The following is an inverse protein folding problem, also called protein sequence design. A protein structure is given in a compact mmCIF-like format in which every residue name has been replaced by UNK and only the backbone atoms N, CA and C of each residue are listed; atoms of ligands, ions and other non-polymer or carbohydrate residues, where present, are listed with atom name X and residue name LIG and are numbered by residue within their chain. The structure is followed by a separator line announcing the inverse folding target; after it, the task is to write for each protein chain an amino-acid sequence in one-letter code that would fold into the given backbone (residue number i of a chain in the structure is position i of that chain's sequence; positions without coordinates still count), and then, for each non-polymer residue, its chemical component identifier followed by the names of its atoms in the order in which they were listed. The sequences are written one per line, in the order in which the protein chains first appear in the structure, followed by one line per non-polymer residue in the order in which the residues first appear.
data_IF_134449350688
#
_entry.id   IF_134449350688
#
_cell.length_a   1.000
_cell.length_b   1.000
_cell.length_c   1.000
_cell.angle_alpha   90.00
_cell.angle_beta   90.00
_cell.angle_gamma   90.00
#
_symmetry.space_group_name_H-M   'P 1'
#
loop_
_entity.id
_entity.type
_entity.pdbx_description
1 polymer ?
#
# COMPACT_ATOMS: atom_id res chain seq x y z
N UNK A 1 -9.75 7.28 -7.00
CA UNK A 1 -9.56 6.39 -8.33
C UNK A 1 -8.42 6.58 -8.95
N UNK A 2 -7.94 5.33 -9.08
CA UNK A 2 -6.44 5.36 -10.07
C UNK A 2 -6.37 4.22 -11.07
N UNK A 3 -5.39 4.69 -12.02
CA UNK A 3 -5.24 3.79 -13.25
C UNK A 3 -4.33 2.75 -12.76
N UNK A 4 -4.33 1.70 -12.39
CA UNK A 4 -3.37 0.50 -11.73
C UNK A 4 -2.90 0.14 -13.05
N UNK A 5 -2.97 -0.04 -13.89
CA UNK A 5 -2.10 -0.94 -15.03
C UNK A 5 -1.36 0.32 -15.71
N UNK A 6 -1.74 1.25 -15.27
CA UNK A 6 -0.38 2.26 -16.22
C UNK A 6 -1.14 2.15 -17.72
N UNK A 7 -2.21 1.93 -18.31
CA UNK A 7 -2.59 2.09 -19.64
C UNK A 7 -2.80 3.69 -20.30
N UNK A 8 -2.92 4.52 -19.13
CA UNK A 8 -3.19 6.12 -19.04
C UNK A 8 -4.18 6.46 -19.85
N UNK A 9 -5.74 5.34 -19.98
CA UNK A 9 -6.86 5.06 -20.65
C UNK A 9 -7.74 5.07 -19.58
N UNK A 10 -9.24 5.37 -19.89
CA UNK A 10 -10.65 4.99 -18.80
C UNK A 10 -10.39 3.44 -18.04
N UNK A 11 -9.36 2.93 -18.35
CA UNK A 11 -9.47 1.92 -16.96
C UNK A 11 -9.11 1.81 -15.57
N UNK A 12 -9.73 2.79 -14.92
CA UNK A 12 -9.41 3.72 -13.80
C UNK A 12 -9.80 2.85 -13.01
N UNK A 13 -9.73 2.32 -11.39
CA UNK A 13 -10.52 1.43 -10.22
C UNK A 13 -10.85 2.15 -9.25
N UNK A 14 -11.96 2.26 -8.71
CA UNK A 14 -11.52 2.84 -7.15
C UNK A 14 -11.13 1.67 -6.24
N UNK A 15 -10.55 2.34 -5.57
CA UNK A 15 -10.10 1.29 -4.28
C UNK A 15 -10.20 1.53 -3.02
N UNK A 16 -11.39 0.85 -2.48
CA UNK A 16 -11.99 0.87 -1.30
C UNK A 16 -11.96 -0.16 -0.51
N UNK A 17 -11.43 0.81 0.84
CA UNK A 17 -11.09 -0.03 2.38
C UNK A 17 -11.46 -0.73 3.41
N UNK A 18 -12.16 -1.23 4.13
CA UNK A 18 -13.57 -1.50 4.91
C UNK A 18 -12.65 -2.10 6.46
N UNK A 19 -13.49 -1.81 7.23
CA UNK A 19 -13.67 -1.74 8.30
C UNK A 19 -13.48 -3.06 8.75
N UNK A 20 -14.40 -4.13 7.97
CA UNK A 20 -14.15 -5.83 7.78
C UNK A 20 -12.54 -6.36 7.30
N UNK A 21 -11.90 -5.48 7.08
CA UNK A 21 -9.97 -5.73 6.57
C UNK A 21 -10.31 -6.51 5.22
N UNK A 22 -11.11 -5.73 4.53
CA UNK A 22 -11.21 -6.28 3.50
C UNK A 22 -11.18 -5.02 2.16
N UNK A 23 -10.16 -4.82 1.53
CA UNK A 23 -9.73 -3.94 0.38
C UNK A 23 -10.43 -4.75 -1.42
N UNK A 24 -11.30 -3.61 -1.67
CA UNK A 24 -12.03 -3.73 -3.06
C UNK A 24 -11.43 -2.83 -4.18
N UNK A 25 -11.07 -3.86 -5.08
CA UNK A 25 -11.35 -2.64 -6.34
C UNK A 25 -11.97 -2.69 -6.80
N UNK A 26 -12.99 -1.63 -7.56
CA UNK A 26 -14.01 -1.31 -8.51
C UNK A 26 -13.71 -0.96 -9.50
N UNK A 27 -14.24 -1.16 -10.56
CA UNK A 27 -14.31 -0.96 -11.87
C UNK A 27 -15.38 0.50 -11.98
N UNK A 28 -15.42 1.14 -13.04
CA UNK A 28 -15.75 2.33 -13.48
C UNK A 28 -17.05 2.18 -13.39
N UNK A 29 -17.62 0.82 -14.10
CA UNK A 29 -18.90 0.73 -14.30
C UNK A 29 -19.55 0.03 -12.54
N UNK A 30 -18.88 0.16 -11.43
CA UNK A 30 -19.38 -0.41 -10.49
C UNK A 30 -19.34 -2.12 -10.06
N UNK A 31 -18.48 -2.38 -11.32
CA UNK A 31 -18.51 -4.24 -10.82
C UNK A 31 -16.95 -4.52 -10.40
N UNK A 32 -17.05 -5.26 -9.96
CA UNK A 32 -15.79 -5.97 -8.40
C UNK A 32 -14.98 -6.17 -9.65
N UNK A 33 -13.49 -5.86 -9.82
CA UNK A 33 -12.20 -6.07 -10.07
C UNK A 33 -11.47 -7.12 -9.40
N UNK A 34 -11.45 -6.43 -8.16
CA UNK A 34 -10.84 -7.85 -7.39
C UNK A 34 -11.25 -7.33 -5.63
N UNK A 35 -11.10 -8.83 -4.99
CA UNK A 35 -10.99 -8.26 -3.60
C UNK A 35 -9.71 -8.77 -2.51
N UNK A 36 -9.38 -8.62 -1.63
CA UNK A 36 -8.14 -8.47 -1.01
C UNK A 36 -8.61 -8.98 0.50
N UNK A 37 -7.76 -9.32 1.46
CA UNK A 37 -7.92 -9.66 2.81
C UNK A 37 -6.95 -9.51 3.23
N UNK A 38 -6.57 -7.99 4.34
CA UNK A 38 -5.71 -7.62 4.76
C UNK A 38 -5.87 -8.21 6.45
N UNK A 39 -6.80 -9.12 6.65
CA UNK A 39 -7.00 -9.56 7.75
C UNK A 39 -7.27 -9.58 8.74
N UNK A 40 -7.38 -8.01 9.04
CA UNK A 40 -7.95 -7.31 10.17
C UNK A 40 -8.04 -5.59 9.66
N UNK A 41 -8.78 -4.84 10.34
CA UNK A 41 -9.35 -2.78 10.10
C UNK A 41 -8.63 -2.75 9.00
N UNK A 42 -9.09 -1.93 7.70
CA UNK A 42 -7.91 -0.64 7.33
C UNK A 42 -9.02 0.37 7.47
N UNK A 43 -8.71 1.14 8.40
CA UNK A 43 -8.70 2.55 8.55
C UNK A 43 -8.26 3.56 7.03
N UNK A 44 -6.49 3.10 7.51
CA UNK A 44 -6.41 4.25 6.56
C UNK A 44 -6.50 4.60 4.63
N UNK A 45 -6.86 5.69 4.13
CA UNK A 45 -6.83 5.58 3.13
C UNK A 45 -5.68 4.38 2.08
N UNK A 46 -6.14 4.07 0.89
CA UNK A 46 -4.69 2.86 0.09
C UNK A 46 -3.99 3.79 -0.22
N UNK A 47 -2.57 3.47 -0.40
CA UNK A 47 -1.67 4.38 -1.25
C UNK A 47 -0.98 3.90 -2.05
N UNK A 48 -0.68 4.31 -3.62
CA UNK A 48 -0.09 4.34 -4.49
C UNK A 48 0.69 4.11 -5.42
N UNK A 49 1.89 3.02 -5.53
CA UNK A 49 2.99 3.85 -6.20
C UNK A 49 3.64 2.07 -6.71
N UNK A 50 3.71 2.46 -8.13
CA UNK A 50 4.89 2.10 -8.79
C UNK A 50 5.94 1.46 -8.32
N UNK A 51 6.00 0.43 -7.15
CA UNK A 51 7.51 0.48 -7.09
C UNK A 51 8.70 -0.42 -7.28
N UNK A 52 8.10 -1.15 -8.09
CA UNK A 52 8.99 -2.03 -8.90
C UNK A 52 9.40 -1.86 -10.52
N UNK A 53 8.97 -0.14 -10.72
CA UNK A 53 9.18 0.17 -11.86
C UNK A 53 8.56 -0.56 -13.88
N UNK A 54 7.50 -1.15 -13.24
CA UNK A 54 6.88 -2.02 -14.12
C UNK A 54 5.94 -1.18 -14.79
N UNK A 55 6.11 0.16 -14.46
CA UNK A 55 4.53 0.98 -15.23
C UNK A 55 3.04 0.46 -14.49
N UNK A 56 2.88 -0.56 -14.31
CA UNK A 56 1.78 -0.37 -13.18
C UNK A 56 1.93 -0.42 -11.83
N UNK A 57 0.65 0.50 -11.12
CA UNK A 57 0.65 0.81 -9.75
C UNK A 57 0.38 0.04 -8.80
N UNK A 58 1.29 -0.52 -7.85
CA UNK A 58 1.11 -1.62 -6.78
C UNK A 58 -0.30 -0.52 -5.71
N UNK A 59 -0.99 -1.04 -5.08
CA UNK A 59 -1.71 -0.96 -3.81
C UNK A 59 -1.57 -0.99 -2.01
N UNK A 60 -1.21 -0.40 -1.10
CA UNK A 60 -0.15 -0.91 0.04
C UNK A 60 -1.56 0.37 0.90
N UNK A 61 -1.29 -1.00 1.83
CA UNK A 61 -2.17 -0.82 3.29
C UNK A 61 -1.89 -1.02 4.51
N UNK A 62 -1.78 -0.08 5.34
CA UNK A 62 -2.13 -0.65 6.64
C UNK A 62 -3.65 -0.78 7.61
N UNK A 63 -2.79 -1.87 8.24
CA UNK A 63 -3.27 -2.70 9.09
C UNK A 63 -3.59 -2.46 10.89
N UNK A 64 -4.34 -2.96 11.16
CA UNK A 64 -5.20 -2.92 12.54
C UNK A 64 -4.15 -3.85 12.96
N UNK A 65 -3.57 -5.18 12.52
CA UNK A 65 -3.13 -6.21 12.79
C UNK A 65 -1.60 -6.02 13.10
N UNK A 66 -1.06 -4.90 12.52
CA UNK A 66 0.33 -4.03 12.68
C UNK A 66 0.87 -4.45 11.52
N UNK A 67 0.40 -4.83 10.59
CA UNK A 67 0.85 -5.04 9.12
C UNK A 67 0.44 -3.79 8.03
N UNK A 68 1.68 -3.67 7.09
CA UNK A 68 1.46 -3.53 5.51
C UNK A 68 1.57 -4.50 4.80
N UNK A 69 0.30 -4.35 4.00
CA UNK A 69 -0.05 -4.59 2.71
C UNK A 69 0.12 -4.53 1.29
N UNK A 70 1.02 -4.85 0.65
CA UNK A 70 1.09 -4.87 -0.73
C UNK A 70 0.10 -5.29 -1.82
N UNK A 71 -0.05 -4.76 -2.81
CA UNK A 71 -1.42 -5.96 -3.27
C UNK A 71 -1.48 -5.43 -5.15
N UNK A 72 -1.11 -6.08 -6.21
CA UNK A 72 -0.36 -5.98 -7.50
C UNK A 72 -1.94 -5.11 -8.10
N UNK A 73 -1.68 -4.74 -8.85
CA UNK A 73 -3.22 -4.26 -9.97
C UNK A 73 -3.99 -4.71 -9.83
N UNK A 74 -3.39 -6.28 -10.57
CA UNK A 74 -4.89 -7.69 -10.35
C UNK A 74 -4.99 -8.25 -9.33
N UNK A 75 -4.61 -7.86 -7.73
CA UNK A 75 -5.44 -8.12 -6.65
C UNK A 75 -4.16 -9.28 -5.98
N UNK A 76 -3.09 -9.87 -6.73
CA UNK A 76 -2.02 -10.56 -5.92
C UNK A 76 -1.48 -9.99 -5.11
N UNK A 77 -0.87 -10.51 -3.89
CA UNK A 77 -0.47 -10.32 -2.76
C UNK A 77 1.35 -9.78 -3.83
N UNK A 78 1.65 -8.74 -2.70
CA UNK A 78 2.80 -7.97 -4.12
C UNK A 78 4.05 -9.35 -3.11
N UNK A 79 5.14 -9.44 -3.70
CA UNK A 79 6.14 -10.31 -2.92
C UNK A 79 6.92 -9.24 -2.01
N UNK A 80 7.29 -10.05 -0.65
CA UNK A 80 8.03 -9.68 0.52
C UNK A 80 6.91 -9.22 1.05
N UNK A 81 5.58 -8.84 1.23
CA UNK A 81 4.42 -8.37 1.88
C UNK A 81 4.01 -9.45 2.81
N UNK A 82 2.90 -9.81 3.82
CA UNK A 82 2.99 -8.35 4.52
C UNK A 82 4.03 -7.84 5.17
N UNK A 83 4.61 -6.82 5.54
CA UNK A 83 5.87 -6.46 6.73
C UNK A 83 5.03 -5.68 7.69
N UNK A 84 6.01 -7.03 8.54
CA UNK A 84 4.76 -5.91 10.25
C UNK A 84 6.12 -4.45 10.64
N UNK A 85 5.49 -4.04 11.70
CA UNK A 85 6.04 -2.93 12.20
C UNK A 85 5.43 -3.13 13.60
N UNK A 86 4.63 -4.32 13.85
CA UNK A 86 4.25 -4.97 15.51
C UNK A 86 3.47 -4.07 16.02
N UNK A 87 2.78 -2.73 15.17
CA UNK A 87 1.94 -1.92 15.96
C UNK A 87 0.78 -1.22 14.71
N UNK A 88 -0.45 -1.47 15.20
CA UNK A 88 -1.69 -0.88 14.88
C UNK A 88 -1.53 0.17 13.86
N UNK A 89 -1.83 0.08 12.81
CA UNK A 89 -1.53 1.26 11.42
C UNK A 89 -2.82 1.93 11.03
N UNK A 90 -3.40 2.84 11.09
CA UNK A 90 -4.55 3.42 10.58
C UNK A 90 -3.89 4.40 10.29
N UNK A 91 -2.92 4.79 9.67
CA UNK A 91 -2.37 5.75 8.85
C UNK A 91 -2.41 5.45 6.96
N UNK A 92 -2.51 6.51 5.96
CA UNK A 92 -2.00 6.29 4.68
C UNK A 92 -0.92 5.94 4.50
N UNK A 93 -0.55 5.31 3.64
CA UNK A 93 1.18 5.56 3.76
C UNK A 93 0.89 6.15 2.28
N UNK A 94 2.29 7.02 2.46
CA UNK A 94 2.79 7.96 1.73
C UNK A 94 3.82 7.45 0.82
N UNK A 95 4.60 8.06 -0.27
CA UNK A 95 5.77 7.47 -0.78
C UNK A 95 6.51 8.81 -1.39
N UNK A 96 7.87 8.93 -0.89
CA UNK A 96 9.18 9.60 -1.49
C UNK A 96 10.32 9.23 -1.53
N UNK A 97 11.22 9.42 -2.48
CA UNK A 97 12.74 9.07 -2.08
C UNK A 97 13.38 9.91 -1.49
N UNK A 98 13.62 9.43 -0.70
CA UNK A 98 14.55 10.06 0.87
C UNK A 98 15.72 9.92 0.83
N UNK A 99 16.58 8.91 0.01
CA UNK A 99 17.85 8.37 -0.47
C UNK A 99 18.23 9.21 -1.88
N UNK A 100 17.71 9.45 -2.68
CA UNK A 100 17.54 9.46 -3.44
C UNK A 100 18.52 9.11 -4.43
N UNK A 101 17.66 7.16 -4.84
CA UNK A 101 18.12 6.34 -4.86
C UNK A 101 17.72 5.72 -5.96
N UNK A 102 16.44 6.83 -6.24
CA UNK A 102 15.21 6.40 -7.63
C UNK A 102 14.63 5.66 -7.00
N UNK A 103 14.73 4.76 -6.29
CA UNK A 103 13.50 3.87 -5.45
C UNK A 103 12.59 4.95 -4.72
N UNK A 104 11.12 4.70 -4.53
CA UNK A 104 10.58 5.21 -3.16
C UNK A 104 10.58 4.82 -1.76
N UNK A 105 10.73 5.51 -0.96
CA UNK A 105 10.24 4.57 0.51
C UNK A 105 9.18 5.04 0.59
N UNK A 106 8.46 3.76 1.77
CA UNK A 106 7.06 4.00 2.06
C UNK A 106 7.05 4.33 3.50
N UNK A 107 6.42 5.72 3.79
CA UNK A 107 6.17 6.31 5.20
C UNK A 107 4.97 5.94 5.64
N UNK A 108 4.85 5.34 7.09
CA UNK A 108 3.60 5.43 7.81
C UNK A 108 3.38 5.52 9.33
N UNK A 109 2.69 6.20 9.86
CA UNK A 109 2.69 6.57 11.14
C UNK A 109 1.21 5.06 12.10
N UNK A 110 1.84 4.76 12.96
CA UNK A 110 1.15 3.91 13.61
C UNK A 110 0.70 4.38 14.88
N UNK A 111 -0.42 3.80 15.71
CA UNK A 111 -1.66 4.56 16.49
C UNK A 111 -0.39 5.08 17.96
N UNK A 112 0.41 3.85 18.03
CA UNK A 112 1.32 4.28 19.26
C UNK A 112 2.13 6.02 19.28
N UNK A 113 1.99 6.26 17.93
CA UNK A 113 3.33 7.53 17.83
C UNK A 113 4.48 7.17 17.01
N UNK A 114 4.81 6.12 16.74
CA UNK A 114 5.93 6.08 15.66
C UNK A 114 5.80 6.34 14.24
N UNK A 115 6.24 6.44 13.57
CA UNK A 115 6.79 6.67 12.37
C UNK A 115 7.82 5.58 11.75
N UNK A 116 7.38 4.55 11.17
CA UNK A 116 8.16 3.29 9.77
C UNK A 116 8.46 4.01 8.25
N UNK A 117 9.66 3.73 8.16
CA UNK A 117 9.96 3.97 7.09
C UNK A 117 10.42 2.74 6.04
N UNK A 118 9.99 2.30 4.93
CA UNK A 118 10.19 1.20 4.12
C UNK A 118 11.32 1.58 3.16
N UNK A 119 11.94 1.30 2.91
CA UNK A 119 13.42 1.30 1.64
C UNK A 119 12.91 0.66 0.73
N UNK A 120 12.11 0.68 -0.63
CA UNK A 120 12.22 -0.18 -1.56
C UNK A 120 13.05 -1.04 -2.56
N UNK A 121 14.28 0.06 -2.45
CA UNK A 121 15.64 0.12 -3.28
C UNK A 121 16.43 -0.86 -2.52
N UNK A 122 16.65 -0.57 -1.02
CA UNK A 122 17.71 -1.92 -0.57
C UNK A 122 16.38 -3.19 0.13
N UNK A 123 15.08 -3.16 0.13
CA UNK A 123 14.19 -3.69 0.36
C UNK A 123 14.47 -3.85 2.16
N UNK A 124 14.58 -2.92 2.59
CA UNK A 124 15.03 -2.85 4.45
C UNK A 124 13.85 -1.64 5.12
N UNK A 125 14.08 -2.09 6.40
CA UNK A 125 13.53 -0.79 7.05
C UNK A 125 14.68 0.58 6.88
N UNK A 126 14.36 1.58 6.85
CA UNK A 126 15.30 2.59 6.71
C UNK A 126 15.54 3.30 7.74
N UNK A 127 16.95 3.59 8.13
CA UNK A 127 17.89 3.55 9.37
C UNK A 127 17.39 4.72 10.20
N UNK A 128 17.40 4.82 11.17
CA UNK A 128 17.07 5.34 12.30
C UNK A 128 15.41 5.94 11.92
N UNK A 129 14.73 4.86 11.48
CA UNK A 129 13.14 5.09 11.62
C UNK A 129 12.93 3.43 12.82
N UNK A 130 12.00 3.22 13.85
CA UNK A 130 11.10 3.89 14.03
C UNK A 130 11.11 5.17 14.57
N UNK A 131 10.30 6.21 14.88
CA UNK A 131 11.10 7.40 16.06
C UNK A 131 10.04 7.88 16.41
#
# INVERSE_FOLDING_TARGET
MVDLDGSGGLSTAIIAASLSGKVYAIDNDGSQRWVYDAQDIVRGTPGFCDVDGNGSVEVFIGSSNGNLYGVKHNGAALQGFPLGTGENIESSPVFSDLNGDGAPEMIVSTMVGFIHVYDFGQGTWYSGFPV
#
